data_IF_704897494156
#
_entry.id   IF_704897494156
#
_cell.length_a   1.000
_cell.length_b   1.000
_cell.length_c   1.000
_cell.angle_alpha   90.00
_cell.angle_beta   90.00
_cell.angle_gamma   90.00
#
_symmetry.space_group_name_H-M   'P 1'
#
loop_
_entity.id
_entity.type
_entity.pdbx_description
1 polymer ?
#
# COMPACT_ATOMS: atom_id res chain seq x y z
N UNK A 1 -29.16 4.86 17.17
CA UNK A 1 -28.05 3.88 16.17
C UNK A 1 -28.10 2.47 16.99
N UNK A 2 -27.21 2.74 18.38
CA UNK A 2 -27.52 1.85 19.22
C UNK A 2 -28.78 1.40 20.10
N UNK A 3 -30.16 1.86 19.77
CA UNK A 3 -31.46 1.72 20.73
C UNK A 3 -32.42 1.25 19.54
N UNK A 4 -32.05 1.47 18.28
CA UNK A 4 -32.95 1.16 16.91
C UNK A 4 -32.67 -0.33 16.40
N UNK A 5 -31.57 -1.18 16.81
CA UNK A 5 -31.09 -2.63 16.49
C UNK A 5 -30.49 -3.55 17.84
N UNK A 6 -31.16 -3.71 18.18
CA UNK A 6 -30.94 -5.06 19.58
C UNK A 6 -31.08 -6.23 18.77
N UNK A 7 -30.18 -6.76 18.78
CA UNK A 7 -30.00 -8.33 18.64
C UNK A 7 -29.99 -8.67 17.50
N UNK A 8 -29.05 -8.20 16.52
CA UNK A 8 -28.49 -8.80 14.84
C UNK A 8 -26.87 -9.62 15.53
N UNK A 9 -26.58 -10.37 15.29
CA UNK A 9 -25.29 -11.38 15.09
C UNK A 9 -23.94 -10.29 14.86
N UNK A 10 -22.65 -10.32 15.45
CA UNK A 10 -21.65 -9.61 14.66
C UNK A 10 -21.19 -9.89 13.24
N UNK A 11 -21.73 -11.44 12.70
CA UNK A 11 -21.82 -11.37 11.64
C UNK A 11 -22.47 -10.55 10.83
N UNK A 12 -23.65 -10.21 10.79
CA UNK A 12 -24.52 -8.98 10.38
C UNK A 12 -24.21 -7.80 10.31
N UNK A 13 -23.79 -7.52 11.43
CA UNK A 13 -23.32 -6.23 11.68
C UNK A 13 -22.11 -5.40 10.89
N UNK A 14 -21.25 -6.80 10.35
CA UNK A 14 -19.94 -7.11 9.76
C UNK A 14 -20.47 -6.73 8.44
N UNK A 15 -21.57 -7.20 7.78
CA UNK A 15 -22.24 -6.79 6.45
C UNK A 15 -22.71 -5.92 6.57
N UNK A 16 -23.83 -5.15 7.60
CA UNK A 16 -23.92 -3.88 7.43
C UNK A 16 -23.07 -2.62 7.42
N UNK A 17 -21.75 -3.17 7.92
CA UNK A 17 -20.62 -2.19 7.89
C UNK A 17 -20.11 -2.48 6.37
N UNK A 18 -19.96 -3.35 6.13
CA UNK A 18 -19.48 -3.57 4.56
C UNK A 18 -20.31 -2.79 3.50
N UNK A 19 -21.53 -2.94 3.61
CA UNK A 19 -22.14 -2.79 3.08
C UNK A 19 -22.64 -1.41 2.77
N UNK A 20 -22.65 -0.28 3.96
CA UNK A 20 -22.46 0.75 4.19
C UNK A 20 -21.03 1.61 3.64
N UNK A 21 -20.01 1.28 3.84
CA UNK A 21 -19.04 1.51 3.53
C UNK A 21 -17.78 1.29 2.94
N UNK A 22 -18.01 0.13 2.60
CA UNK A 22 -17.39 -0.63 1.53
C UNK A 22 -18.28 -0.33 0.08
N UNK A 23 -19.01 0.43 -0.33
CA UNK A 23 -19.86 0.46 -1.58
C UNK A 23 -18.60 0.95 -2.76
N UNK A 24 -19.06 0.87 -3.98
CA UNK A 24 -18.02 0.65 -5.18
C UNK A 24 -17.41 2.16 -5.02
N UNK A 25 -18.28 3.34 -4.56
CA UNK A 25 -17.52 4.44 -4.91
C UNK A 25 -16.48 4.40 -3.63
N UNK A 26 -16.32 3.96 -2.84
CA UNK A 26 -15.50 3.76 -1.79
C UNK A 26 -14.10 2.86 -2.15
N UNK A 27 -14.09 2.08 -2.95
CA UNK A 27 -13.86 0.97 -3.83
C UNK A 27 -12.83 1.59 -4.95
N UNK A 28 -13.56 2.47 -5.78
CA UNK A 28 -13.16 3.18 -6.42
C UNK A 28 -11.85 4.52 -6.34
N UNK A 29 -12.63 5.33 -5.00
CA UNK A 29 -11.70 5.63 -3.87
C UNK A 29 -10.57 5.56 -3.04
N UNK A 30 -10.31 4.43 -3.42
CA UNK A 30 -9.46 3.50 -2.89
C UNK A 30 -8.37 3.23 -3.91
N UNK A 31 -9.09 2.54 -5.06
CA UNK A 31 -8.66 2.17 -6.13
C UNK A 31 -7.76 3.73 -6.95
N UNK A 32 -8.06 4.82 -7.06
CA UNK A 32 -7.48 5.65 -7.89
C UNK A 32 -6.87 6.89 -6.53
N UNK A 33 -6.93 6.38 -5.23
CA UNK A 33 -6.16 7.07 -4.32
C UNK A 33 -4.83 5.90 -4.37
N UNK A 34 -4.58 4.52 -4.44
CA UNK A 34 -3.59 4.11 -4.93
C UNK A 34 -2.75 4.28 -6.72
N UNK A 35 -3.41 4.39 -7.21
CA UNK A 35 -3.51 4.26 -8.28
C UNK A 35 -2.80 5.49 -8.72
N UNK A 36 -2.79 6.64 -8.16
CA UNK A 36 -2.17 8.19 -8.05
C UNK A 36 -1.19 8.30 -6.99
N UNK A 37 -1.05 7.53 -6.24
CA UNK A 37 0.10 7.26 -5.61
C UNK A 37 1.39 7.01 -6.27
N UNK A 38 2.26 7.99 -6.22
CA UNK A 38 3.71 7.72 -7.14
C UNK A 38 4.33 7.91 -5.57
N UNK A 39 5.46 7.77 -5.13
CA UNK A 39 6.61 7.80 -3.86
C UNK A 39 7.82 8.65 -4.65
N UNK A 40 7.48 9.57 -3.66
CA UNK A 40 8.27 10.59 -4.26
C UNK A 40 9.74 10.92 -2.93
N UNK A 41 10.66 10.79 -3.09
CA UNK A 41 12.00 10.31 -1.87
C UNK A 41 12.23 11.39 -1.65
N UNK A 42 12.08 12.84 -1.67
CA UNK A 42 12.36 14.16 -0.95
C UNK A 42 10.82 14.49 -0.05
N UNK A 43 9.89 13.95 -0.14
CA UNK A 43 8.54 13.89 0.29
C UNK A 43 8.10 13.34 1.45
N UNK A 44 8.78 11.74 1.12
CA UNK A 44 7.93 10.71 0.77
C UNK A 44 8.81 10.04 2.41
N UNK A 45 8.14 9.53 3.39
CA UNK A 45 9.10 8.40 4.51
C UNK A 45 8.91 6.51 3.62
N UNK A 46 9.72 6.12 3.39
CA UNK A 46 9.44 5.01 2.69
C UNK A 46 8.53 3.82 3.85
N UNK A 47 8.53 3.58 4.93
CA UNK A 47 8.15 3.06 5.90
C UNK A 47 6.11 3.59 5.57
N UNK A 48 5.91 4.95 6.06
CA UNK A 48 4.98 5.28 6.50
C UNK A 48 4.07 5.09 5.03
N UNK A 49 4.73 5.58 3.96
CA UNK A 49 4.37 5.53 2.77
C UNK A 49 3.71 3.95 2.28
N UNK A 50 5.02 3.13 2.25
CA UNK A 50 4.77 1.45 1.89
C UNK A 50 3.60 0.88 2.91
N UNK A 51 3.86 1.52 4.04
CA UNK A 51 2.56 0.64 4.65
C UNK A 51 1.45 1.53 4.40
N UNK A 52 1.12 2.43 4.17
CA UNK A 52 -0.38 2.90 3.63
C UNK A 52 -0.74 2.31 2.06
N UNK A 53 0.35 1.99 1.57
CA UNK A 53 0.16 1.61 -0.07
C UNK A 53 -0.51 0.13 0.51
N UNK A 54 0.47 -0.76 1.22
CA UNK A 54 -0.22 -2.03 1.87
C UNK A 54 -1.42 -2.11 2.73
N UNK A 55 -1.54 -1.23 3.37
CA UNK A 55 -3.18 -0.87 3.70
C UNK A 55 -3.97 -1.09 2.53
N UNK A 56 -3.82 0.19 1.73
CA UNK A 56 -4.92 0.24 1.19
C UNK A 56 -5.63 -1.03 -0.67
N UNK A 57 -4.44 -1.69 -0.55
CA UNK A 57 -4.26 -2.97 -1.65
C UNK A 57 -4.78 -3.87 -0.90
N UNK A 58 -4.38 -4.33 0.52
CA UNK A 58 -4.90 -5.50 1.04
C UNK A 58 -6.53 -5.25 1.68
N UNK A 59 -6.96 -4.25 1.71
CA UNK A 59 -8.05 -3.51 2.05
C UNK A 59 -9.22 -3.83 0.56
N UNK A 60 -8.58 -3.36 -0.86
CA UNK A 60 -9.31 -3.86 -1.73
C UNK A 60 -9.45 -5.37 -1.95
N UNK A 61 -8.25 -6.24 -2.12
CA UNK A 61 -8.28 -7.26 -2.03
C UNK A 61 -7.31 -8.01 -1.64
N UNK A 62 -8.42 -8.74 -0.54
CA UNK A 62 -7.76 -9.54 0.43
C UNK A 62 -7.36 -10.63 0.43
N UNK A 63 -7.34 -11.21 -1.36
CA UNK A 63 -6.83 -12.72 -1.49
C UNK A 63 -5.80 -12.55 -1.82
N UNK A 64 -5.29 -11.82 -2.04
CA UNK A 64 -3.82 -11.84 -2.91
C UNK A 64 -2.48 -12.27 -2.15
N UNK A 65 -1.88 -12.65 -2.73
CA UNK A 65 -0.48 -12.79 -1.84
C UNK A 65 0.48 -11.70 -1.86
N UNK A 66 0.85 -11.79 -0.95
CA UNK A 66 1.47 -10.50 0.04
C UNK A 66 2.84 -10.13 -1.19
N UNK A 67 3.65 -11.58 -1.93
CA UNK A 67 4.34 -10.94 -2.90
C UNK A 67 4.28 -9.93 -4.02
N UNK A 68 3.04 -10.42 -4.50
CA UNK A 68 1.81 -9.71 -5.22
C UNK A 68 1.67 -8.37 -4.71
N UNK A 69 0.89 -7.91 -3.86
CA UNK A 69 0.78 -6.52 -3.19
C UNK A 69 2.39 -5.34 -3.41
N UNK A 70 3.78 -6.35 -2.48
CA UNK A 70 4.54 -5.78 -2.93
C UNK A 70 5.10 -5.11 -4.36
N UNK A 71 4.85 -6.22 -5.32
CA UNK A 71 5.26 -6.25 -6.32
C UNK A 71 4.78 -5.07 -7.08
N UNK A 72 3.51 -4.50 -6.89
CA UNK A 72 2.34 -3.82 -7.44
C UNK A 72 3.02 -2.39 -6.72
N UNK A 73 2.91 -2.12 -5.59
CA UNK A 73 3.71 -0.67 -4.44
C UNK A 73 5.15 -0.51 -5.08
N UNK A 74 6.49 -1.21 -5.68
CA UNK A 74 7.51 -1.40 -5.70
C UNK A 74 7.18 -0.49 -7.83
N UNK A 75 5.86 -1.05 -8.02
CA UNK A 75 5.97 -0.14 -9.46
C UNK A 75 5.67 1.16 -9.74
N UNK A 76 4.57 1.74 -8.47
CA UNK A 76 5.44 3.13 -8.01
C UNK A 76 5.95 3.75 -7.49
N UNK A 77 7.30 3.30 -6.84
CA UNK A 77 8.27 3.68 -6.63
C UNK A 77 9.60 4.74 -8.06
N UNK A 78 9.00 3.67 -9.25
CA UNK A 78 9.69 4.04 -10.26
C UNK A 78 11.20 3.52 -10.99
N UNK A 79 11.14 3.74 -11.69
CA UNK A 79 12.40 3.58 -12.95
C UNK A 79 13.52 3.00 -11.63
N UNK A 80 14.25 3.43 -11.59
CA UNK A 80 15.89 2.81 -10.94
C UNK A 80 15.58 2.60 -9.46
N UNK A 81 15.18 3.12 -8.64
CA UNK A 81 14.63 2.84 -7.39
C UNK A 81 13.46 1.63 -7.31
N UNK A 82 12.40 1.13 -8.19
CA UNK A 82 12.30 -0.14 -8.48
C UNK A 82 12.77 -1.18 -8.88
N UNK A 83 14.06 -1.04 -9.48
CA UNK A 83 14.92 -1.76 -10.04
C UNK A 83 15.93 -2.67 -9.08
N UNK A 84 16.60 -1.12 -8.85
CA UNK A 84 17.46 -1.41 -7.21
C UNK A 84 16.68 -2.30 -6.57
N UNK A 85 15.71 -2.07 -5.86
CA UNK A 85 14.94 -2.59 -4.88
C UNK A 85 15.08 -4.59 -5.14
N UNK A 86 13.64 -4.59 -6.90
CA UNK A 86 13.62 -5.45 -7.17
C UNK A 86 15.18 -6.51 -7.32
N UNK A 87 16.08 -5.97 -7.46
CA UNK A 87 17.87 -6.56 -7.40
C UNK A 87 18.00 -7.47 -5.65
N UNK A 88 17.92 -6.50 -4.90
CA UNK A 88 18.18 -7.43 -3.67
C UNK A 88 16.53 -8.14 -3.02
N UNK A 89 15.54 -7.87 -3.66
CA UNK A 89 14.83 -8.92 -3.02
C UNK A 89 14.50 -9.68 -4.46
N UNK A 90 14.78 -10.85 -4.23
CA UNK A 90 14.46 -11.65 -5.29
C UNK A 90 13.73 -12.84 -5.03
N UNK A 91 13.35 -13.63 -3.63
CA UNK A 91 12.75 -14.41 -3.83
C UNK A 91 12.25 -14.66 -1.58
N UNK A 92 10.73 -14.47 -1.74
CA UNK A 92 10.48 -14.77 0.39
C UNK A 92 10.76 -13.57 1.29
N UNK A 93 10.62 -11.97 0.22
CA UNK A 93 11.16 -11.19 1.06
C UNK A 93 9.92 -10.78 2.22
N UNK A 94 9.82 -9.81 3.03
CA UNK A 94 8.92 -9.76 4.17
C UNK A 94 9.28 -8.00 3.62
N UNK A 95 7.73 -7.40 4.63
CA UNK A 95 7.63 -6.31 3.69
C UNK A 95 8.94 -5.22 4.88
N UNK A 96 9.22 -5.55 5.72
CA UNK A 96 10.00 -5.05 6.64
C UNK A 96 11.93 -4.95 5.22
N UNK A 97 11.72 -6.04 4.60
CA UNK A 97 13.02 -6.33 3.57
C UNK A 97 12.60 -5.24 2.67
N UNK A 98 11.45 -4.75 1.67
CA UNK A 98 11.49 -3.69 0.96
C UNK A 98 11.54 -2.38 1.61
N UNK A 99 10.90 -2.04 3.29
CA UNK A 99 11.22 -1.12 3.55
C UNK A 99 12.49 -0.73 4.13
N UNK A 100 13.27 -1.57 4.67
CA UNK A 100 14.82 -1.42 4.26
C UNK A 100 15.58 -1.21 3.77
N UNK A 101 15.03 -1.79 2.74
CA UNK A 101 15.97 -1.73 1.24
C UNK A 101 15.36 -0.13 0.92
N UNK A 102 14.37 0.16 0.78
CA UNK A 102 14.17 1.52 -0.04
C UNK A 102 14.37 2.52 1.18
N UNK A 103 14.86 2.51 2.32
CA UNK A 103 15.10 3.31 3.22
C UNK A 103 16.83 3.54 2.82
N UNK A 104 17.32 2.01 2.73
CA UNK A 104 18.67 2.07 2.57
C UNK A 104 18.80 2.57 0.91
N UNK A 105 18.08 2.82 0.04
CA UNK A 105 18.32 2.79 -1.54
C UNK A 105 18.51 4.92 -1.16
N UNK A 106 16.70 5.64 -0.61
CA UNK A 106 16.98 6.63 0.03
C UNK A 106 17.48 7.75 0.20
N UNK A 107 18.46 6.87 1.54
CA UNK A 107 19.15 7.59 2.56
C UNK A 107 20.76 7.16 1.85
N UNK A 108 21.01 6.51 1.10
CA UNK A 108 22.46 6.17 0.78
C UNK A 108 22.83 6.83 -0.43
N UNK A 109 21.43 7.23 -1.36
CA UNK A 109 21.94 7.38 -2.75
C UNK A 109 20.69 8.10 -2.82
N UNK A 110 21.27 9.89 -3.07
CA UNK A 110 20.93 10.95 -3.20
C UNK A 110 21.23 10.41 -5.17
N UNK A 111 20.60 9.36 -5.25
CA UNK A 111 20.87 9.26 -7.18
C UNK A 111 19.67 10.01 -7.74
N UNK A 112 19.97 11.07 -7.81
CA UNK A 112 19.01 11.94 -8.92
C UNK A 112 18.59 13.42 -9.01
N UNK A 113 19.37 13.93 -7.87
CA UNK A 113 19.30 15.16 -7.79
C UNK A 113 20.18 15.98 -8.51
N UNK A 114 20.31 16.22 -10.29
CA UNK A 114 21.15 16.31 -11.25
C UNK A 114 20.15 18.06 -10.93
N UNK A 115 20.71 18.99 -10.76
CA UNK A 115 20.29 20.54 -10.81
C UNK A 115 20.29 20.74 -12.08
N UNK A 116 19.02 20.89 -13.14
CA UNK A 116 19.21 21.91 -14.80
C UNK A 116 18.89 23.00 -13.98
#
# INVERSE_FOLDING_TARGET
MRQDHGKHSWPWWKEQIISKWENDSWRFRMENSFEEAIFDIERDSSMSWFLKQKHRLTSLHTDRSETMVHKRILRKCGGDLEHAIRRRCIEHCFTEDYINDMEDITTRKKIGINPQ
#
